data_IF_964043370620
#
_entry.id   IF_964043370620
#
_cell.length_a   1.000
_cell.length_b   1.000
_cell.length_c   1.000
_cell.angle_alpha   90.00
_cell.angle_beta   90.00
_cell.angle_gamma   90.00
#
_symmetry.space_group_name_H-M   'P 1'
#
loop_
_entity.id
_entity.type
_entity.pdbx_description
1 polymer ?
#
# COMPACT_ATOMS: atom_id res chain seq x y z
N UNK A 1 -20.65 11.82 9.57
CA UNK A 1 -21.86 10.97 8.99
C UNK A 1 -21.89 9.88 9.60
N UNK A 2 -23.16 9.21 9.66
CA UNK A 2 -23.59 7.83 10.48
C UNK A 2 -24.34 6.92 9.68
N UNK A 3 -24.07 5.68 9.11
CA UNK A 3 -24.84 5.10 8.56
C UNK A 3 -24.96 3.91 9.20
N UNK A 4 -26.51 3.13 9.03
CA UNK A 4 -26.91 1.90 9.45
C UNK A 4 -26.94 0.62 8.60
N UNK A 5 -26.02 -0.24 9.04
CA UNK A 5 -26.01 -1.45 7.98
C UNK A 5 -26.82 -2.43 8.32
N UNK A 6 -27.27 -2.92 7.10
CA UNK A 6 -28.45 -4.25 7.29
C UNK A 6 -27.56 -5.59 7.77
N UNK A 7 -26.63 -5.48 7.07
CA UNK A 7 -26.46 -6.92 7.10
C UNK A 7 -24.30 -6.74 7.07
N UNK A 8 -23.54 -7.88 8.12
CA UNK A 8 -22.36 -8.01 8.01
C UNK A 8 -21.58 -7.93 6.96
N UNK A 9 -22.34 -8.57 6.17
CA UNK A 9 -21.55 -8.63 4.93
C UNK A 9 -21.64 -6.90 4.25
N UNK A 10 -22.40 -6.22 3.91
CA UNK A 10 -22.42 -5.47 3.62
C UNK A 10 -21.60 -3.88 4.53
N UNK A 11 -21.37 -4.36 5.41
CA UNK A 11 -20.31 -3.73 6.53
C UNK A 11 -18.64 -4.18 5.48
N UNK A 12 -18.49 -5.09 5.48
CA UNK A 12 -17.05 -5.86 5.02
C UNK A 12 -16.84 -5.08 3.79
N UNK A 13 -17.76 -5.08 2.81
CA UNK A 13 -17.74 -4.63 1.42
C UNK A 13 -17.68 -3.11 1.41
N UNK A 14 -18.18 -2.46 2.00
CA UNK A 14 -18.28 -1.03 2.24
C UNK A 14 -16.89 -1.10 2.81
N UNK A 15 -16.74 -1.39 3.87
CA UNK A 15 -14.76 -1.33 5.07
C UNK A 15 -13.94 -1.51 3.76
N UNK A 16 -13.90 -2.62 3.26
CA UNK A 16 -12.72 -2.99 2.30
C UNK A 16 -12.96 -2.08 0.94
N UNK A 17 -13.80 -1.41 0.61
CA UNK A 17 -13.64 -0.60 -0.40
C UNK A 17 -13.32 0.74 0.13
N UNK A 18 -13.64 0.94 1.59
CA UNK A 18 -13.10 2.17 2.25
C UNK A 18 -12.13 2.30 2.14
N UNK A 19 -10.85 1.01 3.12
CA UNK A 19 -9.43 0.98 2.92
C UNK A 19 -8.70 0.93 1.60
N UNK A 20 -8.74 0.33 0.52
CA UNK A 20 -8.42 0.38 -0.67
C UNK A 20 -8.68 1.59 -1.36
N UNK A 21 -9.68 2.42 -1.50
CA UNK A 21 -10.30 3.68 -2.48
C UNK A 21 -9.90 4.56 -1.73
N UNK A 22 -10.12 4.62 -0.43
CA UNK A 22 -9.58 6.06 0.37
C UNK A 22 -8.70 6.26 1.29
N UNK A 23 -8.20 5.27 1.81
CA UNK A 23 -7.29 4.85 2.93
C UNK A 23 -5.78 4.30 2.20
N UNK A 24 -5.79 3.54 1.37
CA UNK A 24 -4.51 3.33 0.66
C UNK A 24 -4.19 4.27 -0.68
N UNK A 25 -5.47 4.55 -1.54
CA UNK A 25 -4.85 5.11 -2.45
C UNK A 25 -4.98 6.51 -2.09
N UNK A 26 -5.53 7.48 -0.97
CA UNK A 26 -5.78 8.60 -1.09
C UNK A 26 -5.24 9.46 0.34
N UNK A 27 -5.09 8.75 1.23
CA UNK A 27 -4.75 9.42 2.81
C UNK A 27 -3.53 9.86 2.91
N UNK A 28 -3.20 11.03 2.96
CA UNK A 28 -1.93 11.43 3.08
C UNK A 28 -1.10 11.03 4.63
N UNK A 29 0.26 10.56 4.47
CA UNK A 29 0.38 9.99 6.46
C UNK A 29 1.67 11.30 6.31
N UNK A 30 1.94 11.90 7.34
CA UNK A 30 3.05 12.44 7.78
C UNK A 30 4.68 11.32 8.45
N UNK A 31 4.44 10.44 8.79
CA UNK A 31 5.29 8.73 9.23
C UNK A 31 5.65 8.24 7.65
N UNK A 32 4.78 8.75 6.49
CA UNK A 32 4.97 8.35 5.48
C UNK A 32 5.76 9.38 4.60
N UNK A 33 6.20 10.35 5.16
CA UNK A 33 6.31 11.68 4.20
C UNK A 33 5.77 12.49 3.31
N UNK A 34 4.02 12.39 3.72
CA UNK A 34 2.71 13.04 2.80
C UNK A 34 2.71 12.02 1.66
N UNK A 35 2.93 10.86 1.67
CA UNK A 35 2.44 10.14 0.58
C UNK A 35 1.45 9.24 0.76
N UNK A 36 0.99 8.60 -0.16
CA UNK A 36 -0.64 7.46 0.33
C UNK A 36 0.31 6.13 0.35
N UNK A 37 -0.19 5.56 1.29
CA UNK A 37 0.47 3.82 1.50
C UNK A 37 0.59 3.24 0.73
N UNK A 38 0.01 3.02 -0.83
CA UNK A 38 0.23 2.14 -1.95
C UNK A 38 1.42 2.63 -2.61
N UNK A 39 1.63 4.12 -2.65
CA UNK A 39 3.15 4.77 -3.10
C UNK A 39 4.34 4.65 -2.16
N UNK A 40 3.87 4.27 -0.81
CA UNK A 40 4.91 4.01 0.04
C UNK A 40 5.30 2.54 -0.17
N UNK A 41 4.19 1.93 -0.14
CA UNK A 41 4.69 0.47 -0.55
C UNK A 41 5.07 -0.27 -1.47
N UNK A 42 4.96 0.27 -2.78
CA UNK A 42 5.39 0.39 -4.06
C UNK A 42 6.90 0.74 -4.34
N UNK A 43 7.35 2.06 -3.42
CA UNK A 43 8.38 2.64 -3.80
C UNK A 43 9.37 1.76 -2.75
N UNK A 44 9.06 0.86 -1.87
CA UNK A 44 9.81 -0.38 -0.77
C UNK A 44 10.10 -1.05 -1.72
N UNK A 45 9.18 -1.68 -2.49
CA UNK A 45 9.04 -3.12 -2.81
C UNK A 45 10.05 -2.65 -4.42
N UNK A 46 9.89 -1.80 -4.79
CA UNK A 46 10.89 -0.85 -6.24
C UNK A 46 12.43 -0.85 -5.52
N UNK A 47 12.78 -0.11 -4.60
CA UNK A 47 14.30 -0.11 -3.92
C UNK A 47 14.60 -1.84 -3.50
N UNK A 48 14.10 -2.52 -2.94
CA UNK A 48 13.60 -4.19 -2.80
C UNK A 48 14.46 -4.71 -4.03
N UNK A 49 13.48 -4.68 -4.80
CA UNK A 49 14.01 -5.18 -6.36
C UNK A 49 15.01 -4.66 -7.01
N UNK A 50 15.96 -3.22 -6.90
CA UNK A 50 16.93 -2.93 -7.44
C UNK A 50 18.12 -3.36 -6.71
N UNK A 51 17.75 -3.47 -5.22
CA UNK A 51 19.17 -3.70 -4.55
C UNK A 51 19.11 -5.25 -4.71
N UNK A 52 18.44 -6.16 -5.03
CA UNK A 52 18.32 -7.49 -5.81
C UNK A 52 19.03 -8.03 -6.78
N UNK A 53 18.76 -7.45 -7.86
CA UNK A 53 19.67 -7.00 -9.38
C UNK A 53 20.97 -6.59 -9.58
N UNK A 54 21.35 -5.61 -8.27
CA UNK A 54 22.96 -5.33 -7.99
C UNK A 54 23.55 -6.49 -7.11
N UNK A 55 23.15 -7.35 -6.53
CA UNK A 55 23.53 -8.47 -5.90
C UNK A 55 23.99 -9.76 -6.55
N UNK A 56 22.71 -9.93 -7.62
CA UNK A 56 23.01 -11.08 -8.66
C UNK A 56 23.91 -10.36 -9.52
N UNK A 57 23.82 -9.39 -9.86
CA UNK A 57 25.41 -8.83 -10.96
C UNK A 57 26.57 -8.90 -10.08
N UNK A 58 26.81 -8.75 -9.48
CA UNK A 58 27.91 -8.77 -8.45
C UNK A 58 28.28 -10.82 -8.13
N UNK A 59 27.36 -11.47 -8.05
CA UNK A 59 27.65 -12.57 -7.99
C UNK A 59 27.84 -13.29 -9.68
N UNK A 60 27.84 -12.88 -10.28
CA UNK A 60 27.61 -13.44 -11.64
C UNK A 60 28.45 -12.33 -12.57
N UNK A 61 29.68 -11.75 -11.57
CA UNK A 61 31.10 -11.57 -12.31
C UNK A 61 32.18 -11.73 -11.66
N UNK A 62 31.70 -12.90 -10.55
CA UNK A 62 32.79 -13.54 -9.73
C UNK A 62 32.39 -14.97 -10.14
#
# INVERSE_FOLDING_TARGET
DRRVWQTRTEVKREVARWIEIVYNRRRLHSALGMVPPVEFEGNLLAGRQAGQVEKEASTQAA
#
